data_IF_275584463799
#
_entry.id   IF_275584463799
#
_cell.length_a   1.000
_cell.length_b   1.000
_cell.length_c   1.000
_cell.angle_alpha   90.00
_cell.angle_beta   90.00
_cell.angle_gamma   90.00
#
_symmetry.space_group_name_H-M   'P 1'
#
loop_
_entity.id
_entity.type
_entity.pdbx_description
1 polymer ?
#
# COMPACT_ATOMS: atom_id res chain seq x y z
N UNK A 1 -29.72 8.90 10.90
CA UNK A 1 -30.01 8.30 9.68
C UNK A 1 -28.69 7.35 9.26
N UNK A 2 -29.38 6.39 8.41
CA UNK A 2 -28.64 4.91 8.61
C UNK A 2 -27.52 5.27 7.23
N UNK A 3 -26.30 5.57 7.35
CA UNK A 3 -25.44 5.82 5.99
C UNK A 3 -24.97 4.22 5.71
N UNK A 4 -25.45 3.54 4.84
CA UNK A 4 -24.76 2.98 4.34
C UNK A 4 -23.90 2.61 3.37
N UNK A 5 -22.44 2.08 3.60
CA UNK A 5 -21.79 2.28 2.32
C UNK A 5 -22.38 1.13 1.68
N UNK A 6 -22.16 1.03 0.61
CA UNK A 6 -22.11 0.73 -0.34
C UNK A 6 -20.46 -0.13 -0.75
N UNK A 7 -20.42 -1.02 -0.80
CA UNK A 7 -19.58 -2.05 -1.20
C UNK A 7 -19.80 -2.57 -2.71
N UNK A 8 -18.92 -2.30 -3.51
CA UNK A 8 -19.65 -3.13 -4.97
C UNK A 8 -19.60 -4.65 -4.68
N UNK A 9 -21.33 -4.89 -5.58
CA UNK A 9 -21.70 -6.54 -5.76
C UNK A 9 -21.08 -6.74 -6.71
N UNK A 10 -20.63 -7.71 -7.14
CA UNK A 10 -20.11 -8.86 -7.52
C UNK A 10 -19.79 -8.69 -9.84
N UNK A 11 -18.90 -9.34 -9.37
CA UNK A 11 -18.00 -9.14 -11.41
C UNK A 11 -18.82 -10.72 -11.44
N UNK A 12 -19.26 -10.77 -12.75
CA UNK A 12 -19.42 -11.64 -13.59
C UNK A 12 -18.41 -11.51 -15.26
N UNK A 13 -17.12 -12.44 -14.67
CA UNK A 13 -16.35 -12.71 -15.66
C UNK A 13 -16.92 -12.45 -16.91
N UNK A 14 -15.88 -11.69 -18.12
CA UNK A 14 -15.50 -11.92 -19.55
C UNK A 14 -14.29 -11.17 -19.57
N UNK A 15 -13.56 -12.70 -19.15
CA UNK A 15 -11.98 -12.29 -19.92
C UNK A 15 -11.92 -12.61 -21.91
N UNK A 16 -11.73 -12.20 -22.18
CA UNK A 16 -11.13 -12.39 -23.68
C UNK A 16 -9.70 -12.30 -23.45
N UNK A 17 -9.12 -13.55 -24.02
CA UNK A 17 -7.21 -14.03 -24.38
C UNK A 17 -6.97 -12.80 -25.36
N UNK A 18 -6.14 -12.02 -24.71
CA UNK A 18 -4.92 -11.44 -25.62
C UNK A 18 -4.01 -12.62 -25.87
N UNK A 19 -3.88 -12.93 -27.19
CA UNK A 19 -2.33 -14.21 -27.70
C UNK A 19 -1.73 -13.11 -27.77
N UNK A 20 -0.46 -13.10 -27.03
CA UNK A 20 0.95 -12.83 -27.38
C UNK A 20 1.63 -14.02 -28.05
N UNK A 21 2.50 -13.22 -29.23
CA UNK A 21 2.83 -14.83 -30.13
C UNK A 21 4.27 -14.34 -29.55
N UNK A 22 4.62 -15.42 -28.93
CA UNK A 22 6.39 -15.67 -28.49
C UNK A 22 6.96 -15.98 -30.05
N UNK A 23 7.75 -15.27 -30.45
CA UNK A 23 9.08 -15.74 -31.80
C UNK A 23 10.06 -16.64 -30.73
N UNK A 24 9.97 -17.97 -30.78
CA UNK A 24 11.09 -18.94 -30.81
C UNK A 24 11.83 -19.44 -31.57
N UNK A 25 12.80 -18.35 -31.73
CA UNK A 25 14.52 -19.15 -32.38
C UNK A 25 15.04 -20.57 -32.16
N UNK A 26 15.28 -21.42 -32.86
CA UNK A 26 15.65 -22.55 -32.38
C UNK A 26 17.31 -22.60 -32.30
N UNK A 27 17.38 -22.59 -30.84
CA UNK A 27 19.07 -23.12 -30.80
C UNK A 27 19.35 -24.71 -31.06
N UNK A 28 20.50 -24.96 -31.71
CA UNK A 28 20.48 -26.33 -32.36
C UNK A 28 21.99 -26.70 -31.47
N UNK A 29 21.29 -27.76 -30.39
CA UNK A 29 22.28 -28.41 -29.70
C UNK A 29 23.26 -29.18 -30.73
N UNK A 30 24.08 -29.74 -30.54
CA UNK A 30 25.46 -30.02 -30.99
C UNK A 30 25.47 -31.51 -30.28
N UNK A 31 25.14 -32.62 -30.40
CA UNK A 31 25.18 -33.69 -29.73
C UNK A 31 26.79 -34.19 -29.93
N UNK A 32 27.49 -34.28 -28.51
CA UNK A 32 29.07 -34.89 -28.32
C UNK A 32 29.00 -36.37 -28.08
N UNK A 33 28.63 -37.14 -28.44
CA UNK A 33 28.59 -38.69 -28.01
C UNK A 33 30.44 -39.21 -27.36
N UNK A 34 30.10 -39.12 -25.53
CA UNK A 34 30.96 -40.04 -25.37
C UNK A 34 30.51 -41.03 -24.31
N UNK A 35 31.56 -42.04 -24.69
CA UNK A 35 31.33 -43.86 -24.29
C UNK A 35 31.49 -43.63 -22.63
N UNK A 36 30.59 -44.97 -22.16
CA UNK A 36 30.86 -45.06 -20.64
C UNK A 36 32.42 -45.27 -20.16
N UNK A 37 32.90 -45.02 -19.21
CA UNK A 37 33.59 -45.33 -18.62
C UNK A 37 33.33 -45.64 -17.17
N UNK A 38 33.72 -47.03 -16.55
CA UNK A 38 33.17 -48.10 -15.47
C UNK A 38 33.97 -47.31 -14.35
N UNK A 39 32.86 -47.30 -13.30
CA UNK A 39 33.08 -47.43 -12.07
C UNK A 39 34.17 -46.53 -11.09
N UNK A 40 33.45 -45.55 -10.87
CA UNK A 40 34.21 -45.30 -9.20
C UNK A 40 32.86 -45.03 -8.46
N UNK A 41 32.69 -45.54 -7.13
CA UNK A 41 31.75 -45.20 -5.96
C UNK A 41 31.56 -43.99 -5.33
N UNK A 42 30.84 -43.21 -6.02
CA UNK A 42 30.63 -41.99 -5.33
C UNK A 42 30.23 -41.75 -3.93
N UNK A 43 31.52 -41.76 -2.72
CA UNK A 43 30.45 -41.04 -1.49
C UNK A 43 29.95 -39.65 -1.72
N UNK A 44 28.73 -40.09 -1.11
CA UNK A 44 27.87 -39.14 -1.42
C UNK A 44 28.29 -38.53 0.30
N UNK A 45 29.14 -36.63 -0.12
CA UNK A 45 29.62 -36.57 0.79
C UNK A 45 28.61 -35.06 0.88
N UNK A 46 27.94 -34.44 2.09
CA UNK A 46 26.66 -33.65 2.58
C UNK A 46 27.13 -32.62 1.23
N UNK A 47 25.82 -31.89 0.85
CA UNK A 47 25.73 -31.27 -0.41
C UNK A 47 26.55 -29.82 -0.10
N UNK A 48 27.70 -29.31 -0.28
CA UNK A 48 28.56 -28.21 -0.06
C UNK A 48 27.89 -26.93 -0.96
N UNK A 49 26.91 -27.24 -1.45
CA UNK A 49 25.73 -26.02 -2.19
C UNK A 49 24.85 -25.90 -1.23
N UNK A 50 24.02 -26.59 -0.95
CA UNK A 50 23.06 -26.27 0.49
C UNK A 50 23.76 -25.75 1.62
N UNK A 51 25.14 -26.20 2.55
CA UNK A 51 25.58 -25.61 3.06
C UNK A 51 26.29 -24.19 3.02
N UNK A 52 26.48 -24.55 1.74
CA UNK A 52 26.79 -22.33 1.45
C UNK A 52 25.76 -21.59 1.37
N UNK A 53 24.17 -21.78 0.75
CA UNK A 53 23.08 -21.26 0.70
C UNK A 53 22.57 -20.92 2.24
N UNK A 54 22.79 -21.92 3.35
CA UNK A 54 22.42 -21.64 4.52
C UNK A 54 22.85 -20.75 5.31
N UNK A 55 24.32 -20.30 5.08
CA UNK A 55 25.34 -19.75 5.91
C UNK A 55 24.98 -18.47 5.77
N UNK A 56 24.88 -17.81 7.17
CA UNK A 56 23.98 -16.43 7.61
C UNK A 56 24.93 -15.65 6.43
N UNK A 57 26.54 -16.13 6.03
CA UNK A 57 27.07 -14.85 5.45
C UNK A 57 26.78 -14.62 4.11
N UNK A 58 26.27 -15.53 3.75
CA UNK A 58 25.89 -15.47 2.61
C UNK A 58 24.48 -14.46 1.92
N UNK A 59 23.81 -14.25 2.93
CA UNK A 59 22.78 -13.38 2.94
C UNK A 59 23.42 -11.90 3.18
N UNK A 60 24.40 -12.17 4.29
CA UNK A 60 24.91 -10.10 4.47
C UNK A 60 25.86 -10.23 3.26
N UNK A 61 26.15 -11.06 2.27
CA UNK A 61 26.91 -10.97 1.67
C UNK A 61 26.08 -10.18 0.53
N UNK A 62 24.78 -10.63 -0.10
CA UNK A 62 24.10 -10.29 -1.00
C UNK A 62 23.65 -9.09 -0.82
N UNK A 63 22.93 -8.86 0.50
CA UNK A 63 22.38 -7.66 1.14
C UNK A 63 23.30 -6.25 0.56
N UNK A 64 24.77 -6.81 1.27
CA UNK A 64 25.76 -6.02 0.84
C UNK A 64 26.01 -5.36 -0.69
N UNK A 65 25.93 -6.62 -1.76
CA UNK A 65 26.05 -6.45 -3.05
C UNK A 65 25.06 -5.36 -3.92
N UNK A 66 23.72 -5.70 -3.07
CA UNK A 66 22.24 -5.14 -3.86
C UNK A 66 22.78 -3.37 -3.04
N UNK A 67 22.78 -2.96 -1.99
CA UNK A 67 23.56 -1.68 -1.31
C UNK A 67 24.55 -1.15 -2.11
N UNK A 68 25.40 -2.05 -2.40
CA UNK A 68 26.86 -1.81 -3.36
C UNK A 68 26.38 -0.78 -4.48
N UNK A 69 25.20 -1.77 -5.75
CA UNK A 69 25.45 -1.74 -6.71
C UNK A 69 24.24 -0.28 -6.90
N UNK A 70 22.79 -0.26 -5.75
CA UNK A 70 21.63 0.46 -6.14
C UNK A 70 21.50 1.71 -5.14
N UNK A 71 22.51 1.60 -4.43
CA UNK A 71 22.38 3.29 -3.28
C UNK A 71 22.10 4.07 -3.77
N UNK A 72 21.67 4.92 -3.87
CA UNK A 72 21.17 6.68 -4.63
C UNK A 72 23.09 7.45 -3.93
N UNK A 73 23.30 7.20 -3.49
CA UNK A 73 24.63 7.66 -2.64
C UNK A 73 25.84 7.05 -2.99
N UNK A 74 26.30 7.45 -4.55
CA UNK A 74 27.70 6.70 -4.39
C UNK A 74 28.59 6.77 -3.47
N UNK A 75 28.44 7.99 -2.46
CA UNK A 75 29.84 8.03 -1.51
C UNK A 75 28.79 7.25 -0.07
N UNK A 76 28.25 6.53 -0.13
CA UNK A 76 27.66 5.91 0.81
C UNK A 76 27.19 6.86 2.23
N UNK A 77 27.19 7.58 1.73
CA UNK A 77 27.17 9.06 3.33
C UNK A 77 28.32 9.14 4.15
N UNK A 78 29.72 8.97 3.13
CA UNK A 78 31.18 9.04 3.65
C UNK A 78 31.48 7.23 4.60
N UNK A 79 30.42 6.55 4.06
CA UNK A 79 30.78 4.70 5.01
C UNK A 79 31.94 4.70 3.87
N UNK A 80 33.10 4.18 4.52
CA UNK A 80 33.48 2.56 3.52
C UNK A 80 32.83 1.61 3.62
N UNK A 81 32.25 1.53 2.32
CA UNK A 81 31.33 0.44 2.47
C UNK A 81 31.88 -0.85 2.00
N UNK A 82 33.33 -0.93 1.50
CA UNK A 82 34.26 -2.04 1.30
C UNK A 82 34.46 -2.34 2.62
N UNK A 83 35.27 -2.13 3.56
CA UNK A 83 35.78 -2.27 4.85
C UNK A 83 34.36 -2.47 5.37
N UNK A 84 33.33 -2.46 6.02
CA UNK A 84 31.26 -2.70 5.96
C UNK A 84 31.86 -4.60 5.84
N UNK A 85 31.85 -4.20 4.20
CA UNK A 85 31.73 -6.12 3.90
C UNK A 85 33.16 -6.84 4.43
N UNK A 86 33.68 -6.35 4.68
CA UNK A 86 35.27 -7.03 4.99
C UNK A 86 34.91 -7.57 6.49
N UNK A 87 34.02 -6.16 7.36
CA UNK A 87 33.71 -6.50 9.06
C UNK A 87 32.75 -7.64 9.02
N UNK A 88 31.81 -7.36 7.93
CA UNK A 88 30.82 -7.86 8.00
C UNK A 88 30.68 -9.94 7.54
N UNK A 89 31.50 -10.17 6.76
CA UNK A 89 32.13 -11.45 6.69
C UNK A 89 33.29 -11.96 7.16
N UNK A 90 34.27 -11.02 8.29
CA UNK A 90 35.23 -11.29 8.53
C UNK A 90 34.59 -11.95 10.27
N UNK A 91 33.54 -11.79 10.64
CA UNK A 91 33.14 -12.23 11.53
C UNK A 91 32.52 -13.60 11.84
N UNK A 92 32.14 -14.56 13.26
CA UNK A 92 31.36 -15.21 13.26
C UNK A 92 30.46 -15.44 14.18
N UNK A 93 29.07 -15.84 13.37
CA UNK A 93 27.97 -15.76 13.77
C UNK A 93 26.79 -16.72 14.60
N UNK A 94 26.70 -16.79 16.12
CA UNK A 94 26.09 -17.68 16.89
C UNK A 94 24.60 -18.48 15.99
N UNK A 95 24.20 -17.10 15.60
CA UNK A 95 22.91 -17.65 15.24
C UNK A 95 22.69 -16.85 13.96
N UNK A 96 21.57 -16.84 12.96
CA UNK A 96 21.14 -16.16 11.92
C UNK A 96 20.80 -14.63 12.49
N UNK A 97 19.99 -14.48 13.72
CA UNK A 97 19.47 -13.19 14.58
C UNK A 97 20.68 -12.56 14.45
N UNK A 98 22.18 -13.07 15.20
CA UNK A 98 23.24 -12.16 15.31
C UNK A 98 23.61 -11.56 13.79
N UNK A 99 23.52 -12.25 12.69
CA UNK A 99 24.12 -11.53 11.38
C UNK A 99 23.08 -10.73 11.02
N UNK A 100 21.75 -10.76 11.64
CA UNK A 100 20.71 -9.87 10.94
C UNK A 100 20.85 -8.39 11.68
N UNK A 101 21.24 -8.80 13.37
CA UNK A 101 21.85 -7.41 13.99
C UNK A 101 23.24 -6.74 13.33
N UNK A 102 23.85 -7.67 12.83
CA UNK A 102 25.26 -7.17 12.09
C UNK A 102 25.02 -5.99 11.33
N UNK A 103 24.07 -6.77 10.21
CA UNK A 103 23.39 -6.38 9.30
C UNK A 103 22.50 -4.85 9.21
N UNK A 104 21.85 -4.97 10.31
CA UNK A 104 20.85 -3.68 10.46
C UNK A 104 22.33 -2.84 11.11
N UNK A 105 23.29 -2.72 12.23
CA UNK A 105 24.10 -1.75 12.43
C UNK A 105 24.98 -1.60 10.88
N UNK A 106 25.11 -1.88 10.27
CA UNK A 106 26.05 -1.90 9.11
C UNK A 106 25.13 -0.67 8.44
N UNK A 107 24.09 -1.41 7.93
CA UNK A 107 22.58 -0.36 7.52
C UNK A 107 22.82 0.76 8.01
N UNK A 108 22.45 0.86 9.06
CA UNK A 108 22.21 2.49 10.17
C UNK A 108 23.52 3.29 9.77
N UNK A 109 24.83 2.70 9.25
CA UNK A 109 25.78 3.91 8.55
C UNK A 109 25.76 4.31 7.88
N UNK A 110 24.91 4.24 6.89
CA UNK A 110 24.67 4.91 5.71
C UNK A 110 23.57 6.51 6.75
N UNK A 111 23.51 6.48 7.82
CA UNK A 111 22.42 6.98 8.36
C UNK A 111 20.95 7.74 7.33
N UNK A 112 20.73 6.40 6.64
CA UNK A 112 19.25 6.57 6.19
C UNK A 112 18.33 5.41 6.63
N UNK A 113 17.38 5.73 7.45
CA UNK A 113 16.29 4.77 7.76
C UNK A 113 15.48 4.27 6.53
N UNK A 114 15.54 4.77 5.68
CA UNK A 114 15.16 3.92 4.49
C UNK A 114 15.52 3.26 4.05
N UNK A 115 17.11 2.81 3.66
CA UNK A 115 17.89 1.56 3.68
C UNK A 115 18.08 0.88 4.74
N UNK A 116 17.06 -0.28 5.05
CA UNK A 116 16.89 -1.16 6.18
C UNK A 116 17.06 -2.61 5.42
N UNK A 117 17.58 -3.98 6.28
CA UNK A 117 16.87 -4.86 6.49
C UNK A 117 15.51 -5.61 7.18
N UNK A 118 15.26 -6.07 6.65
CA UNK A 118 13.45 -6.72 6.77
C UNK A 118 13.87 -8.03 6.86
N UNK A 119 13.48 -8.74 8.71
CA UNK A 119 13.88 -9.92 8.63
C UNK A 119 12.19 -11.12 7.96
N UNK A 120 12.35 -12.26 7.85
CA UNK A 120 11.92 -13.17 7.05
C UNK A 120 10.04 -12.47 6.74
N UNK A 121 9.72 -12.26 8.40
CA UNK A 121 8.35 -11.81 8.79
C UNK A 121 7.93 -10.91 8.46
N UNK A 122 8.74 -9.20 8.87
CA UNK A 122 8.67 -8.10 8.34
C UNK A 122 8.62 -7.78 6.81
N UNK A 123 9.15 -8.71 6.19
CA UNK A 123 9.50 -8.94 4.46
C UNK A 123 7.88 -9.01 4.31
N UNK A 124 7.47 -10.76 4.62
CA UNK A 124 6.18 -10.73 4.15
C UNK A 124 5.23 -9.69 4.53
N UNK A 125 5.20 -9.56 5.54
CA UNK A 125 3.55 -8.17 6.04
C UNK A 125 4.07 -6.96 5.24
N UNK A 126 5.08 -6.61 4.77
CA UNK A 126 5.51 -5.39 3.26
C UNK A 126 5.38 -5.77 2.33
N UNK A 127 5.42 -7.21 1.86
CA UNK A 127 4.70 -7.82 0.65
C UNK A 127 3.37 -8.08 0.67
N UNK A 128 3.00 -8.76 1.73
CA UNK A 128 1.54 -8.39 2.16
C UNK A 128 0.53 -6.99 1.64
N UNK A 129 0.67 -6.17 2.56
CA UNK A 129 0.96 -4.87 2.29
C UNK A 129 0.30 -3.92 0.94
N UNK A 130 2.20 -4.09 0.48
CA UNK A 130 2.09 -3.82 -0.82
C UNK A 130 1.69 -4.63 -2.23
N UNK A 131 0.84 -5.47 -1.91
CA UNK A 131 0.03 -6.75 -2.82
C UNK A 131 -1.22 -5.95 -2.50
N UNK A 132 -1.39 -5.51 -1.25
CA UNK A 132 -3.07 -5.15 -1.06
C UNK A 132 -4.32 -6.51 -1.20
N UNK A 133 -3.09 -7.30 -0.73
CA UNK A 133 -3.93 -9.22 -0.37
C UNK A 133 -3.60 -9.21 1.07
N UNK A 134 -4.59 -9.75 1.52
CA UNK A 134 -4.40 -10.57 2.54
C UNK A 134 -5.02 -11.87 3.15
N UNK A 135 -3.86 -13.20 3.84
CA UNK A 135 -4.82 -14.53 3.81
C UNK A 135 -5.01 -14.24 4.61
N UNK A 136 -6.74 -14.87 4.80
CA UNK A 136 -8.18 -13.96 6.06
C UNK A 136 -9.28 -14.81 6.07
N UNK A 137 -10.22 -15.08 6.49
CA UNK A 137 -11.56 -15.62 6.23
C UNK A 137 -12.60 -14.32 5.60
N UNK A 138 -12.10 -13.18 5.76
CA UNK A 138 -13.10 -12.06 5.04
C UNK A 138 -14.48 -11.67 6.01
N UNK A 139 -14.13 -11.21 7.48
CA UNK A 139 -14.93 -10.91 8.35
C UNK A 139 -14.64 -9.39 8.79
N UNK A 140 -15.20 -8.66 9.19
CA UNK A 140 -14.77 -7.45 9.70
C UNK A 140 -15.67 -7.17 11.03
N UNK A 141 -14.91 -6.71 11.98
CA UNK A 141 -15.25 -7.28 13.43
C UNK A 141 -15.49 -6.11 14.43
N UNK A 142 -16.36 -5.81 15.10
CA UNK A 142 -16.80 -4.67 16.04
C UNK A 142 -16.73 -5.19 17.80
N UNK A 143 -16.34 -4.76 18.26
CA UNK A 143 -16.40 -4.95 20.32
C UNK A 143 -17.63 -4.26 20.61
N UNK A 144 -18.01 -4.81 21.63
CA UNK A 144 -19.17 -4.58 22.26
C UNK A 144 -18.57 -3.25 23.45
N UNK A 145 -18.16 -1.98 23.50
CA UNK A 145 -17.49 -1.27 24.57
C UNK A 145 -18.07 -1.86 26.39
N UNK A 146 -18.88 -2.25 26.09
CA UNK A 146 -19.35 -2.00 27.65
C UNK A 146 -19.21 -3.87 27.91
N UNK A 147 -19.91 -4.82 26.97
CA UNK A 147 -19.92 -6.17 27.28
C UNK A 147 -18.24 -6.59 27.23
N UNK A 148 -17.64 -6.16 26.37
CA UNK A 148 -16.48 -6.70 25.93
C UNK A 148 -16.20 -7.82 24.95
N UNK A 149 -17.81 -8.11 24.03
CA UNK A 149 -18.03 -8.95 23.09
C UNK A 149 -17.48 -8.59 21.85
N UNK A 150 -17.25 -9.31 21.06
CA UNK A 150 -16.81 -9.32 19.63
C UNK A 150 -17.56 -9.82 18.62
N UNK A 151 -18.46 -9.18 17.80
CA UNK A 151 -19.43 -9.13 16.76
C UNK A 151 -18.62 -9.11 15.51
N UNK A 152 -19.33 -10.19 14.28
CA UNK A 152 -18.59 -10.03 13.13
C UNK A 152 -19.88 -9.08 12.62
N UNK A 153 -19.36 -7.59 12.44
CA UNK A 153 -19.55 -6.39 11.49
C UNK A 153 -20.60 -6.67 10.16
N UNK A 154 -19.79 -7.28 9.44
CA UNK A 154 -19.50 -7.32 8.56
C UNK A 154 -19.01 -8.45 7.72
N UNK A 155 -19.47 -9.57 6.72
CA UNK A 155 -19.07 -10.52 6.22
C UNK A 155 -18.50 -9.86 4.35
N UNK A 156 -17.56 -10.17 4.40
CA UNK A 156 -17.18 -9.89 2.79
C UNK A 156 -17.57 -10.38 1.95
N UNK A 157 -18.58 -10.63 0.49
CA UNK A 157 -19.12 -10.88 -0.57
C UNK A 157 -17.85 -12.15 -1.20
N UNK A 158 -18.49 -13.07 -1.50
CA UNK A 158 -17.30 -14.31 -2.27
C UNK A 158 -16.14 -15.14 -1.08
N UNK A 159 -16.47 -14.38 0.23
CA UNK A 159 -14.87 -14.63 0.93
C UNK A 159 -15.27 -16.16 1.55
N UNK A 160 -14.27 -16.85 1.81
CA UNK A 160 -14.25 -18.05 2.76
C UNK A 160 -15.25 -18.09 3.93
N UNK A 161 -15.50 -17.01 4.84
CA UNK A 161 -16.69 -16.40 5.69
C UNK A 161 -17.89 -16.52 5.22
N UNK A 162 -18.26 -15.97 3.89
CA UNK A 162 -19.99 -16.09 3.70
C UNK A 162 -19.79 -17.51 2.69
N UNK A 163 -18.65 -18.00 2.25
CA UNK A 163 -18.92 -19.64 1.93
C UNK A 163 -19.14 -20.33 3.17
N UNK A 164 -18.57 -20.20 4.48
CA UNK A 164 -18.77 -21.08 6.09
C UNK A 164 -20.38 -20.57 6.34
N UNK A 165 -21.22 -19.64 5.57
CA UNK A 165 -22.66 -19.34 6.21
C UNK A 165 -22.11 -18.37 7.51
N UNK A 166 -21.00 -17.91 7.68
CA UNK A 166 -20.91 -16.58 8.81
C UNK A 166 -21.53 -14.97 8.27
N UNK A 167 -22.52 -15.08 9.18
CA UNK A 167 -23.10 -13.28 8.93
C UNK A 167 -23.30 -12.49 9.80
N UNK A 168 -23.57 -11.03 9.61
CA UNK A 168 -23.06 -10.16 10.27
C UNK A 168 -23.86 -10.40 11.45
N UNK A 169 -23.59 -9.63 12.68
CA UNK A 169 -24.51 -10.45 14.22
C UNK A 169 -23.85 -11.17 14.93
N UNK A 170 -23.28 -12.11 14.23
CA UNK A 170 -22.43 -13.59 14.99
C UNK A 170 -21.95 -12.57 15.94
N UNK A 171 -21.72 -13.53 16.70
CA UNK A 171 -20.89 -13.02 18.31
C UNK A 171 -19.72 -14.25 18.58
N UNK A 172 -18.37 -13.91 17.88
CA UNK A 172 -17.32 -14.19 18.14
C UNK A 172 -16.79 -14.88 19.49
N UNK A 173 -17.17 -15.95 19.70
CA UNK A 173 -16.69 -16.26 20.94
C UNK A 173 -14.93 -16.91 21.43
N UNK A 174 -14.87 -17.76 20.69
CA UNK A 174 -13.29 -18.25 20.39
C UNK A 174 -12.82 -18.51 19.03
N UNK A 175 -11.27 -18.36 18.97
CA UNK A 175 -10.85 -18.50 17.72
C UNK A 175 -9.76 -19.78 18.03
N UNK A 176 -9.98 -20.33 17.62
CA UNK A 176 -8.87 -21.42 18.13
C UNK A 176 -8.76 -21.63 19.36
N UNK A 177 -9.60 -22.54 19.94
CA UNK A 177 -10.07 -22.38 21.06
C UNK A 177 -10.06 -21.15 22.22
N UNK A 178 -9.03 -20.19 21.85
CA UNK A 178 -8.64 -19.01 22.86
C UNK A 178 -10.10 -17.86 22.41
N UNK A 179 -10.47 -17.38 23.91
CA UNK A 179 -11.72 -16.44 23.99
C UNK A 179 -11.27 -15.12 23.55
N UNK A 180 -11.99 -14.30 22.84
CA UNK A 180 -11.80 -12.82 22.28
C UNK A 180 -12.58 -11.64 22.79
N UNK A 181 -13.20 -12.23 24.64
CA UNK A 181 -13.35 -10.95 25.04
C UNK A 181 -12.01 -10.17 25.73
N UNK A 182 -11.28 -11.25 26.11
CA UNK A 182 -9.53 -10.26 26.39
C UNK A 182 -8.85 -9.97 25.53
N UNK A 183 -9.17 -10.13 24.17
CA UNK A 183 -7.98 -9.43 23.12
C UNK A 183 -8.48 -8.25 22.58
N UNK A 184 -7.92 -7.63 22.16
CA UNK A 184 -8.43 -6.34 21.22
C UNK A 184 -8.39 -6.73 19.64
N UNK A 185 -9.58 -5.70 19.27
CA UNK A 185 -9.64 -6.19 17.74
C UNK A 185 -8.84 -6.92 16.92
N UNK A 186 -8.04 -5.85 16.96
CA UNK A 186 -6.45 -6.31 15.81
C UNK A 186 -5.84 -7.77 16.33
N UNK A 187 -5.68 -7.96 18.00
CA UNK A 187 -5.33 -9.22 18.46
C UNK A 187 -5.94 -10.44 17.93
N UNK A 188 -7.43 -10.51 17.77
CA UNK A 188 -8.43 -10.98 17.12
C UNK A 188 -8.36 -11.60 15.75
N UNK A 189 -7.92 -10.03 14.44
CA UNK A 189 -7.99 -10.36 13.56
C UNK A 189 -6.25 -11.38 13.05
N UNK A 190 -5.43 -10.58 13.89
CA UNK A 190 -4.25 -11.28 13.56
C UNK A 190 -4.35 -12.70 13.84
N UNK A 191 -5.36 -13.18 14.97
CA UNK A 191 -5.48 -14.81 14.86
C UNK A 191 -6.40 -15.34 13.73
N UNK A 192 -6.73 -14.17 12.95
CA UNK A 192 -8.03 -14.56 11.55
C UNK A 192 -7.21 -14.84 10.66
N UNK A 193 -5.95 -14.38 10.31
CA UNK A 193 -4.65 -14.21 9.52
C UNK A 193 -4.20 -15.85 9.60
N UNK A 194 -2.89 -16.16 8.39
CA UNK A 194 -2.36 -17.01 8.45
C UNK A 194 -1.95 -17.82 7.45
N UNK A 195 -1.74 -18.68 6.72
CA UNK A 195 -0.83 -19.54 5.60
C UNK A 195 -2.16 -19.32 4.72
N UNK A 196 -2.13 -19.46 3.60
CA UNK A 196 -3.53 -19.39 2.72
C UNK A 196 -3.21 -20.61 2.85
N UNK A 197 -4.82 -21.35 2.29
CA UNK A 197 -5.16 -22.66 2.45
C UNK A 197 -5.40 -23.15 3.92
N UNK A 198 -4.60 -22.61 5.09
CA UNK A 198 -4.67 -23.22 6.31
C UNK A 198 -5.99 -23.26 6.85
N UNK A 199 -6.47 -23.52 8.00
CA UNK A 199 -8.04 -23.56 8.59
C UNK A 199 -7.80 -22.84 9.84
N UNK A 200 -8.96 -22.59 10.44
CA UNK A 200 -9.06 -21.67 11.55
C UNK A 200 -10.80 -22.20 12.01
N UNK A 201 -10.69 -22.20 13.44
CA UNK A 201 -11.58 -22.74 13.94
C UNK A 201 -12.40 -21.66 15.10
N UNK A 202 -13.67 -21.53 14.22
CA UNK A 202 -14.35 -20.02 15.20
C UNK A 202 -15.40 -21.03 16.04
N UNK A 203 -15.52 -20.27 16.97
CA UNK A 203 -17.01 -20.41 17.86
C UNK A 203 -17.38 -19.48 18.13
N UNK A 204 -18.96 -19.58 17.36
CA UNK A 204 -20.06 -18.52 17.12
C UNK A 204 -20.94 -18.64 18.08
N UNK A 205 -21.74 -17.84 17.83
CA UNK A 205 -23.22 -18.00 18.84
C UNK A 205 -23.92 -16.57 17.89
N UNK A 206 -25.07 -16.99 17.34
CA UNK A 206 -25.76 -16.27 16.18
C UNK A 206 -27.25 -16.21 17.09
N UNK A 207 -27.85 -14.65 17.47
CA UNK A 207 -28.94 -14.78 18.35
C UNK A 207 -29.38 -15.02 19.74
N UNK A 208 -27.77 -15.00 20.46
CA UNK A 208 -27.94 -15.44 21.74
C UNK A 208 -28.32 -17.19 21.70
N UNK A 209 -28.20 -17.87 20.52
CA UNK A 209 -28.17 -18.91 20.64
C UNK A 209 -27.64 -19.96 21.28
N UNK A 210 -26.79 -21.29 21.11
CA UNK A 210 -26.09 -22.06 21.59
C UNK A 210 -24.89 -21.89 20.67
N UNK A 211 -23.53 -21.79 21.40
CA UNK A 211 -22.35 -21.55 20.76
C UNK A 211 -22.16 -22.78 19.39
N UNK A 212 -21.59 -22.33 18.10
CA UNK A 212 -21.66 -23.45 17.42
C UNK A 212 -19.96 -23.52 17.12
N UNK A 213 -19.44 -24.79 16.75
CA UNK A 213 -17.78 -24.62 15.74
C UNK A 213 -18.02 -24.81 14.24
N UNK A 214 -17.33 -23.84 13.85
CA UNK A 214 -17.42 -23.35 12.37
C UNK A 214 -15.55 -23.30 11.74
N UNK A 215 -15.50 -24.32 10.98
CA UNK A 215 -14.20 -24.61 10.49
C UNK A 215 -13.75 -23.76 9.01
N UNK A 216 -13.18 -22.25 9.01
CA UNK A 216 -12.93 -21.67 8.01
C UNK A 216 -11.60 -21.76 7.04
N UNK A 217 -11.27 -22.29 5.88
CA UNK A 217 -10.32 -22.02 5.17
C UNK A 217 -9.76 -21.02 5.31
N UNK A 218 -9.06 -19.90 4.88
CA UNK A 218 -8.21 -19.52 4.95
C UNK A 218 -8.13 -18.86 3.26
N UNK A 219 -8.46 -17.81 2.86
CA UNK A 219 -7.65 -17.59 1.24
C UNK A 219 -7.21 -16.14 1.29
N UNK A 220 -6.72 -16.18 0.00
CA UNK A 220 -6.01 -14.26 -0.24
C UNK A 220 -7.09 -13.88 -0.33
N UNK A 221 -7.10 -12.66 -0.36
CA UNK A 221 -8.32 -12.09 -0.39
C UNK A 221 -7.77 -10.24 -0.23
N UNK A 222 -8.52 -9.61 -1.22
CA UNK A 222 -7.89 -8.42 -1.60
C UNK A 222 -8.42 -7.50 -0.40
N UNK A 223 -7.41 -6.19 -0.35
CA UNK A 223 -8.15 -5.20 0.30
C UNK A 223 -8.62 -4.29 0.50
N UNK A 224 -9.67 -3.39 0.57
CA UNK A 224 -10.43 -2.35 0.33
C UNK A 224 -9.44 -1.08 0.60
N UNK A 225 -8.69 -0.07 -0.51
CA UNK A 225 -7.98 0.54 0.10
C UNK A 225 -8.52 2.21 -0.90
N UNK A 226 -9.26 1.92 -1.24
CA UNK A 226 -10.66 3.19 -1.75
C UNK A 226 -11.86 3.05 -0.91
N UNK A 227 -12.18 4.41 -0.03
CA UNK A 227 -13.55 4.52 0.10
C UNK A 227 -13.84 5.77 -0.72
N UNK A 228 -15.11 5.43 -0.88
CA UNK A 228 -16.18 6.54 -1.67
C UNK A 228 -17.75 6.87 -1.17
N UNK A 229 -18.05 7.77 -1.42
CA UNK A 229 -19.34 8.06 -1.30
C UNK A 229 -19.63 9.31 -1.97
N UNK A 230 -21.48 9.44 -2.56
CA UNK A 230 -21.50 10.55 -2.96
C UNK A 230 -22.33 11.63 -1.55
N UNK A 231 -21.90 13.07 -1.62
CA UNK A 231 -22.34 14.03 -0.78
C UNK A 231 -22.95 15.18 -1.35
N UNK A 232 -23.89 15.40 -0.65
CA UNK A 232 -24.64 17.19 -1.57
C UNK A 232 -24.27 17.90 0.12
N UNK A 233 -23.52 19.09 -0.67
CA UNK A 233 -23.34 20.08 -0.54
C UNK A 233 -23.76 21.52 -1.11
N UNK A 234 -24.64 22.02 -0.19
CA UNK A 234 -25.39 23.65 -0.78
C UNK A 234 -25.87 23.40 -1.91
N UNK A 235 -27.16 22.05 -2.47
CA UNK A 235 -27.62 21.19 -3.64
C UNK A 235 -26.69 20.94 -4.50
N UNK A 236 -25.41 21.05 -4.43
CA UNK A 236 -24.67 20.14 -5.28
C UNK A 236 -24.25 18.84 -5.28
N UNK A 237 -23.97 18.14 -5.91
CA UNK A 237 -23.67 16.71 -5.82
C UNK A 237 -21.94 16.35 -5.84
N UNK A 238 -21.61 15.93 -4.61
CA UNK A 238 -19.87 15.91 -4.53
C UNK A 238 -19.27 14.90 -4.30
N UNK A 239 -18.46 14.00 -5.07
CA UNK A 239 -17.97 12.79 -4.90
C UNK A 239 -16.91 12.97 -3.57
N UNK A 240 -16.50 12.28 -2.98
CA UNK A 240 -15.88 12.08 -1.78
C UNK A 240 -14.76 10.44 -2.18
N UNK A 241 -13.64 10.87 -2.18
CA UNK A 241 -12.90 9.45 -1.98
C UNK A 241 -12.02 9.50 -1.25
N UNK A 242 -11.63 8.60 -0.60
CA UNK A 242 -10.31 8.53 0.33
C UNK A 242 -9.24 7.22 0.05
N UNK A 243 -8.33 7.59 -0.38
CA UNK A 243 -7.15 6.69 -0.58
C UNK A 243 -6.64 6.46 0.57
N UNK A 244 -6.38 5.15 1.12
CA UNK A 244 -6.23 4.97 2.48
C UNK A 244 -4.21 4.41 2.21
N UNK A 245 -4.20 4.14 0.98
CA UNK A 245 -2.51 3.26 0.61
C UNK A 245 -2.72 3.22 -0.51
N UNK A 246 -1.27 3.30 -1.80
CA UNK A 246 -0.86 3.30 -2.33
C UNK A 246 -0.50 1.90 -2.80
N UNK A 247 -1.55 0.72 -3.03
CA UNK A 247 -1.29 -0.69 -3.02
C UNK A 247 -1.34 -1.53 -4.49
N UNK A 248 -1.10 -2.45 -4.92
CA UNK A 248 -1.11 -3.16 -6.38
C UNK A 248 -2.67 -2.61 -6.59
N UNK A 249 -3.86 -2.88 -6.21
CA UNK A 249 -5.07 -2.79 -6.46
C UNK A 249 -5.69 -1.41 -6.37
N UNK A 250 -4.76 -0.39 -5.58
CA UNK A 250 -5.40 0.93 -5.25
C UNK A 250 -5.90 1.90 -6.80
N UNK A 251 -4.85 1.48 -7.74
CA UNK A 251 -5.47 2.43 -9.30
C UNK A 251 -6.66 1.95 -9.54
N UNK A 252 -6.92 0.31 -9.54
CA UNK A 252 -8.26 -0.34 -10.14
C UNK A 252 -9.43 0.03 -9.35
N UNK A 253 -9.23 0.43 -7.60
CA UNK A 253 -10.64 0.55 -6.75
C UNK A 253 -10.52 2.28 -7.04
N UNK A 254 -9.49 2.82 -7.38
CA UNK A 254 -9.72 4.52 -7.45
C UNK A 254 -10.71 4.62 -8.84
N UNK A 255 -9.88 3.53 -10.25
CA UNK A 255 -10.67 4.27 -11.28
C UNK A 255 -12.63 3.55 -11.36
N UNK A 256 -12.79 2.72 -10.41
CA UNK A 256 -14.19 2.26 -9.90
C UNK A 256 -14.85 3.50 -9.01
N UNK A 257 -14.13 3.89 -8.00
CA UNK A 257 -14.81 4.86 -7.41
C UNK A 257 -15.03 6.30 -8.52
N UNK A 258 -14.01 6.55 -9.31
CA UNK A 258 -14.40 7.49 -10.05
C UNK A 258 -15.57 7.51 -11.36
N UNK A 259 -15.68 6.54 -11.98
CA UNK A 259 -16.53 6.17 -12.64
C UNK A 259 -17.86 5.96 -11.86
N UNK A 260 -18.04 5.07 -10.71
CA UNK A 260 -19.51 4.97 -9.79
C UNK A 260 -19.89 6.19 -9.31
N UNK A 261 -18.97 7.09 -9.11
CA UNK A 261 -19.72 8.79 -8.63
C UNK A 261 -19.80 9.47 -9.78
N UNK A 262 -18.93 9.65 -11.07
CA UNK A 262 -19.80 9.84 -12.21
C UNK A 262 -20.76 9.70 -12.78
N UNK A 263 -21.66 8.16 -12.28
CA UNK A 263 -22.52 7.83 -12.91
C UNK A 263 -23.95 8.02 -12.34
N UNK A 264 -23.44 8.72 -10.59
CA UNK A 264 -24.34 9.16 -9.79
C UNK A 264 -24.15 10.53 -10.11
N UNK A 265 -23.69 11.67 -10.97
CA UNK A 265 -24.12 12.76 -11.22
C UNK A 265 -22.91 13.91 -10.40
N UNK A 266 -21.92 13.45 -9.70
CA UNK A 266 -21.29 13.70 -9.26
C UNK A 266 -20.77 15.56 -10.15
N UNK A 267 -20.70 16.24 -9.58
CA UNK A 267 -20.23 17.90 -10.07
C UNK A 267 -18.82 18.25 -9.62
N UNK A 268 -18.22 17.43 -8.89
CA UNK A 268 -16.73 17.58 -8.51
C UNK A 268 -16.45 16.99 -7.45
N UNK A 269 -15.02 16.58 -7.35
CA UNK A 269 -14.52 15.70 -6.15
C UNK A 269 -13.50 16.40 -5.57
N UNK A 270 -13.75 15.66 -4.16
CA UNK A 270 -13.00 15.75 -3.14
C UNK A 270 -11.70 14.27 -2.72
N UNK A 271 -10.53 14.63 -2.97
CA UNK A 271 -9.49 13.17 -2.68
C UNK A 271 -8.67 13.00 -2.02
N UNK A 272 -9.35 12.29 -0.68
CA UNK A 272 -8.81 12.25 0.80
C UNK A 272 -7.58 11.60 0.95
N UNK A 273 -6.22 12.32 0.81
CA UNK A 273 -4.80 11.45 1.03
C UNK A 273 -4.53 11.95 2.72
N UNK A 274 -4.99 12.46 3.55
CA UNK A 274 -4.65 12.41 4.87
C UNK A 274 -4.82 10.76 5.49
N UNK A 275 -3.62 11.06 6.46
CA UNK A 275 -2.98 9.71 6.85
C UNK A 275 -2.62 8.53 5.92
N UNK A 276 -2.67 9.10 4.89
CA UNK A 276 -1.91 8.29 3.48
C UNK A 276 -0.60 7.73 3.67
N UNK A 277 -0.19 6.71 4.17
CA UNK A 277 1.44 6.77 4.01
C UNK A 277 2.13 6.73 2.40
N UNK A 278 1.18 6.94 1.77
CA UNK A 278 2.24 6.34 0.32
C UNK A 278 1.80 4.87 -0.17
N UNK A 279 3.22 4.10 -0.69
CA UNK A 279 3.15 2.31 -0.82
C UNK A 279 3.44 2.71 -2.61
N UNK A 280 2.97 2.11 -3.68
CA UNK A 280 3.71 1.85 -4.24
C UNK A 280 3.98 3.18 -5.65
N UNK A 281 4.90 3.45 -5.92
CA UNK A 281 5.17 4.49 -7.06
C UNK A 281 4.46 4.16 -7.96
N UNK A 282 4.14 3.16 -8.76
CA UNK A 282 3.82 2.85 -10.14
C UNK A 282 2.10 3.09 -9.88
N UNK A 283 1.58 3.18 -8.94
CA UNK A 283 0.30 3.23 -8.14
C UNK A 283 -0.05 4.62 -8.18
N UNK A 284 1.08 5.07 -7.64
CA UNK A 284 0.62 6.88 -7.45
C UNK A 284 0.47 7.54 -8.97
N UNK A 285 1.42 6.83 -9.84
CA UNK A 285 1.61 7.41 -11.32
C UNK A 285 0.34 6.96 -12.39
N UNK A 286 -0.55 5.76 -12.71
CA UNK A 286 -1.16 5.38 -12.85
C UNK A 286 -2.81 5.69 -12.13
N UNK A 287 -2.52 6.52 -10.70
CA UNK A 287 -3.63 7.29 -10.41
C UNK A 287 -3.51 8.70 -10.88
N UNK A 288 -2.30 9.13 -10.91
CA UNK A 288 -2.15 10.56 -11.31
C UNK A 288 -2.89 10.74 -12.45
N UNK A 289 -2.39 9.74 -13.44
CA UNK A 289 -3.37 9.19 -14.79
C UNK A 289 -4.65 9.76 -14.97
N UNK A 290 -5.39 9.37 -14.18
CA UNK A 290 -6.69 9.26 -14.44
C UNK A 290 -7.54 10.61 -13.92
N UNK A 291 -6.40 11.51 -13.39
CA UNK A 291 -7.22 13.06 -12.97
C UNK A 291 -6.20 13.82 -14.49
N UNK A 292 -4.96 13.76 -15.10
CA UNK A 292 -3.96 14.72 -15.53
C UNK A 292 -4.45 13.87 -16.90
N UNK A 293 -4.73 14.85 -18.03
CA UNK A 293 -4.82 14.62 -19.47
C UNK A 293 -3.18 14.91 -19.81
N UNK A 294 -2.43 15.69 -19.47
CA UNK A 294 -1.41 16.74 -19.85
C UNK A 294 -0.18 16.40 -18.66
N UNK A 295 0.89 16.98 -19.20
CA UNK A 295 2.40 17.15 -18.24
C UNK A 295 2.49 16.08 -17.63
N UNK A 296 3.88 16.37 -16.62
CA UNK A 296 4.09 15.94 -16.00
C UNK A 296 3.92 15.64 -14.77
N UNK A 297 4.43 14.28 -14.32
CA UNK A 297 3.55 13.45 -12.96
C UNK A 297 4.85 13.80 -11.34
N UNK A 298 5.74 13.01 -11.63
CA UNK A 298 7.25 13.13 -11.32
C UNK A 298 8.56 12.91 -12.08
N UNK A 299 9.47 13.42 -11.07
CA UNK A 299 10.72 13.77 -11.94
C UNK A 299 11.85 12.98 -10.57
N UNK A 300 12.72 12.20 -11.22
CA UNK A 300 12.87 10.91 -10.53
C UNK A 300 14.98 11.58 -10.73
N UNK A 301 15.90 11.94 -10.06
CA UNK A 301 17.35 11.51 -9.98
C UNK A 301 18.02 10.27 -9.20
N UNK A 302 18.44 9.44 -10.17
CA UNK A 302 19.03 8.32 -9.73
C UNK A 302 20.82 8.87 -9.37
N UNK A 303 21.61 7.68 -9.05
CA UNK A 303 23.20 7.82 -8.68
C UNK A 303 23.54 7.85 -9.53
N UNK A 304 23.39 7.64 -11.06
CA UNK A 304 24.21 7.67 -12.35
C UNK A 304 23.75 9.65 -12.72
N UNK A 305 22.88 10.22 -11.92
CA UNK A 305 22.22 11.24 -12.17
C UNK A 305 21.65 11.49 -13.56
N UNK A 306 20.66 10.27 -14.42
CA UNK A 306 19.71 9.89 -14.53
C UNK A 306 18.19 11.16 -14.09
N UNK A 307 17.92 11.98 -15.12
CA UNK A 307 17.12 12.83 -14.56
C UNK A 307 15.73 12.22 -15.64
N UNK A 308 15.07 11.64 -15.00
CA UNK A 308 13.72 10.76 -15.83
C UNK A 308 12.08 11.33 -15.12
N UNK A 309 11.70 12.01 -16.23
CA UNK A 309 10.42 12.53 -15.73
C UNK A 309 9.29 11.71 -16.44
N UNK A 310 8.28 11.65 -15.31
CA UNK A 310 7.26 10.60 -15.92
C UNK A 310 5.97 11.74 -15.48
N UNK A 311 5.09 11.43 -17.01
CA UNK A 311 3.91 12.59 -17.41
C UNK A 311 2.93 11.70 -17.77
N UNK A 312 1.65 12.51 -17.52
CA UNK A 312 0.54 11.76 -18.05
C UNK A 312 0.29 11.48 -19.61
N UNK A 313 -0.48 10.62 -19.97
CA UNK A 313 -0.22 9.69 -21.01
C UNK A 313 -1.91 9.88 -21.75
N UNK A 314 -2.69 10.70 -21.29
CA UNK A 314 -4.04 11.37 -22.11
C UNK A 314 -5.02 10.34 -21.77
N UNK A 315 -5.20 9.47 -20.47
CA UNK A 315 -6.22 8.47 -19.86
C UNK A 315 -7.07 9.08 -19.18
N UNK A 316 -7.22 10.20 -18.68
CA UNK A 316 -8.23 11.05 -17.76
C UNK A 316 -9.10 10.28 -17.67
N UNK A 317 -9.97 10.49 -16.61
CA UNK A 317 -11.06 9.58 -16.20
C UNK A 317 -12.50 10.68 -16.48
N UNK A 318 -11.66 12.06 -15.95
CA UNK A 318 -12.05 13.23 -16.01
C UNK A 318 -12.01 14.94 -15.63
N UNK A 319 -12.37 15.48 -16.32
CA UNK A 319 -11.78 16.87 -16.33
C UNK A 319 -12.94 17.78 -14.97
N UNK A 320 -13.99 16.76 -14.64
CA UNK A 320 -14.66 17.55 -13.18
C UNK A 320 -13.44 18.06 -12.65
N UNK A 321 -14.06 19.56 -11.47
CA UNK A 321 -13.47 20.29 -10.68
C UNK A 321 -12.85 19.50 -9.75
N UNK A 322 -11.91 19.16 -8.87
CA UNK A 322 -11.61 18.38 -7.51
C UNK A 322 -10.64 19.57 -6.74
N UNK A 323 -10.39 18.64 -5.39
CA UNK A 323 -9.44 19.65 -4.58
C UNK A 323 -8.64 18.39 -3.43
N UNK A 324 -7.60 18.07 -3.32
CA UNK A 324 -7.42 16.85 -2.23
C UNK A 324 -6.51 17.94 -0.97
N UNK A 325 -6.95 16.75 0.07
CA UNK A 325 -7.49 16.97 1.45
C UNK A 325 -5.66 15.95 1.60
N UNK A 326 -4.67 16.77 2.26
CA UNK A 326 -3.49 16.19 3.25
C UNK A 326 -3.51 16.65 4.58
N UNK A 327 -2.61 15.86 5.05
CA UNK A 327 -1.83 16.23 6.21
C UNK A 327 -0.29 15.67 6.80
N UNK A 328 -0.14 15.95 7.49
CA UNK A 328 1.52 15.80 8.07
C UNK A 328 1.54 14.35 7.92
N UNK A 329 0.91 13.60 7.55
CA UNK A 329 1.11 11.56 7.45
C UNK A 329 0.52 11.39 6.16
N UNK A 330 0.62 12.21 5.10
CA UNK A 330 0.79 11.99 3.57
C UNK A 330 1.72 12.45 3.70
N UNK A 331 2.18 10.99 2.56
CA UNK A 331 3.61 10.97 2.48
C UNK A 331 4.15 10.06 0.92
N UNK A 332 4.94 10.20 0.58
CA UNK A 332 6.12 9.23 -0.57
C UNK A 332 4.59 8.93 -1.70
N UNK A 333 4.35 8.29 -2.05
CA UNK A 333 3.67 8.32 -3.74
C UNK A 333 1.94 9.07 -3.14
N UNK A 334 1.60 9.76 -1.95
CA UNK A 334 0.67 10.52 -1.56
C UNK A 334 1.26 12.09 -2.06
N UNK A 335 2.78 12.34 -2.14
CA UNK A 335 3.41 13.44 -2.18
C UNK A 335 3.57 13.60 -3.61
N UNK A 336 3.42 12.65 -4.39
CA UNK A 336 4.02 12.48 -5.79
C UNK A 336 2.43 12.83 -6.86
N UNK A 337 1.64 12.15 -6.27
CA UNK A 337 0.24 12.18 -6.73
C UNK A 337 -0.51 14.21 -6.56
N UNK A 338 0.24 14.55 -5.15
CA UNK A 338 -0.11 15.69 -5.03
C UNK A 338 0.32 17.14 -5.66
N UNK A 339 2.03 16.37 -5.36
CA UNK A 339 2.69 17.53 -6.00
C UNK A 339 2.15 17.62 -7.84
N UNK A 340 1.74 16.48 -8.46
CA UNK A 340 1.58 16.32 -10.07
C UNK A 340 -0.09 16.90 -9.81
N UNK A 341 -0.77 16.76 -9.07
CA UNK A 341 -2.12 17.81 -9.19
C UNK A 341 -1.58 18.70 -8.71
N UNK A 342 -1.46 19.58 -7.74
CA UNK A 342 -0.90 21.19 -7.49
C UNK A 342 -0.16 21.81 -8.56
N UNK A 343 1.13 20.90 -9.14
CA UNK A 343 1.80 21.69 -10.36
C UNK A 343 1.68 21.79 -11.49
N UNK A 344 0.33 21.32 -12.14
CA UNK A 344 -0.15 21.18 -13.21
C UNK A 344 -1.78 22.08 -13.12
N UNK A 345 -1.87 22.49 -11.81
CA UNK A 345 -3.24 23.49 -11.84
C UNK A 345 -4.39 22.72 -12.24
N UNK A 346 -4.46 21.41 -11.63
CA UNK A 346 -5.47 20.57 -11.70
C UNK A 346 -6.91 20.64 -10.39
N UNK A 347 -5.55 20.51 -9.48
CA UNK A 347 -6.46 20.69 -8.12
C UNK A 347 -6.09 21.34 -7.15
N UNK A 348 -6.89 22.33 -6.57
CA UNK A 348 -6.54 22.88 -5.39
C UNK A 348 -6.52 22.28 -3.67
N UNK A 349 -4.98 22.22 -3.40
CA UNK A 349 -4.83 21.58 -2.14
C UNK A 349 -4.85 22.01 -1.27
N UNK A 350 -5.32 21.25 -0.20
CA UNK A 350 -6.04 21.89 1.27
C UNK A 350 -5.96 20.87 2.30
N UNK A 351 -5.39 21.74 3.38
CA UNK A 351 -5.05 20.63 4.31
C UNK A 351 -3.41 21.59 5.59
N UNK A 352 -2.69 20.62 5.99
CA UNK A 352 -1.91 21.13 6.33
C UNK A 352 -0.44 20.49 5.80
N UNK A 353 0.88 21.01 5.97
CA UNK A 353 2.12 20.75 5.26
C UNK A 353 1.96 19.27 5.41
N UNK A 354 2.59 18.40 4.01
CA UNK A 354 2.78 16.84 3.84
C UNK A 354 4.00 16.27 4.92
N UNK A 355 4.18 15.46 4.59
CA UNK A 355 5.44 14.80 6.02
C UNK A 355 7.20 14.88 4.95
N UNK A 356 6.71 15.06 3.68
CA UNK A 356 8.44 15.56 2.84
C UNK A 356 9.08 14.22 2.83
N UNK A 357 8.96 13.15 2.32
CA UNK A 357 9.66 11.85 2.29
C UNK A 357 9.67 11.99 0.53
N UNK A 358 10.83 12.48 -0.33
CA UNK A 358 11.26 12.79 -1.25
C UNK A 358 12.07 11.28 -1.92
N UNK A 359 12.02 10.22 -1.68
CA UNK A 359 13.18 9.38 -1.50
C UNK A 359 12.27 8.22 -2.43
N UNK A 360 12.54 7.37 -3.41
CA UNK A 360 12.45 6.00 -3.61
C UNK A 360 13.15 4.63 -3.41
N UNK A 361 12.74 3.55 -2.59
CA UNK A 361 12.99 2.31 -2.19
C UNK A 361 12.52 1.92 -3.51
N UNK A 362 13.83 0.73 -3.79
CA UNK A 362 13.77 -0.70 -4.46
C UNK A 362 13.50 -1.57 -3.08
N UNK A 363 12.38 -2.76 -3.43
CA UNK A 363 12.80 -4.05 -2.54
C UNK A 363 13.34 -5.21 -3.24
N UNK A 364 14.25 -5.84 -1.92
CA UNK A 364 14.83 -7.12 -2.63
C UNK A 364 14.21 -8.16 -1.50
N UNK A 365 13.97 -8.90 -1.90
CA UNK A 365 14.05 -10.59 -1.32
C UNK A 365 14.96 -11.20 -1.63
N UNK A 366 15.73 -11.49 -0.08
CA UNK A 366 16.84 -12.11 0.45
C UNK A 366 16.70 -13.88 0.05
N UNK A 367 17.94 -14.54 -0.10
CA UNK A 367 17.71 -16.12 -0.53
C UNK A 367 17.55 -16.63 0.85
N UNK A 368 17.06 -16.09 1.90
CA UNK A 368 16.80 -16.88 3.43
C UNK A 368 15.60 -16.30 3.36
N UNK A 369 14.59 -15.79 2.49
CA UNK A 369 13.56 -15.25 3.17
C UNK A 369 13.38 -13.43 3.29
N UNK A 370 14.10 -13.38 4.55
CA UNK A 370 14.50 -12.13 4.71
C UNK A 370 14.22 -10.79 3.21
N UNK A 371 14.71 -9.59 3.73
CA UNK A 371 14.29 -8.84 2.21
C UNK A 371 14.89 -7.60 3.34
N UNK A 372 15.00 -6.50 1.98
CA UNK A 372 16.15 -5.19 1.98
C UNK A 372 15.27 -4.41 1.25
N UNK A 373 15.21 -2.80 1.80
CA UNK A 373 14.65 -1.66 1.16
C UNK A 373 16.19 -0.64 0.72
N UNK A 374 16.42 -0.60 0.05
CA UNK A 374 17.35 0.21 -0.62
C UNK A 374 17.11 1.71 -1.02
N UNK A 375 17.31 2.81 -0.79
CA UNK A 375 17.37 4.12 -1.77
C UNK A 375 17.86 4.18 -2.49
N UNK A 376 16.95 4.16 -4.26
CA UNK A 376 17.94 4.57 -4.98
C UNK A 376 17.41 5.25 -5.99
N UNK A 377 16.55 6.43 -5.38
CA UNK A 377 16.39 7.77 -6.42
C UNK A 377 16.25 8.79 -5.45
N UNK A 378 16.49 10.13 -5.66
CA UNK A 378 15.51 11.42 -5.58
C UNK A 378 14.22 11.18 -6.41
N UNK A 379 13.15 12.21 -5.99
CA UNK A 379 11.82 12.66 -6.86
C UNK A 379 11.64 14.27 -6.60
N UNK A 380 11.31 14.96 -7.60
CA UNK A 380 10.89 16.10 -7.09
C UNK A 380 9.26 16.41 -7.64
N UNK A 381 8.92 17.09 -7.17
CA UNK A 381 7.26 17.58 -7.85
C UNK A 381 8.13 18.07 -9.48
N UNK A 382 6.81 17.98 -10.22
CA UNK A 382 6.49 18.27 -11.83
C UNK A 382 7.56 19.60 -11.97
N UNK A 383 7.26 20.44 -11.20
CA UNK A 383 7.77 21.93 -11.51
C UNK A 383 9.66 22.19 -10.55
N UNK A 384 9.79 20.62 -10.24
CA UNK A 384 11.58 20.08 -10.15
C UNK A 384 11.36 21.12 -8.28
N UNK A 385 10.75 21.15 -7.63
CA UNK A 385 10.54 21.85 -5.89
C UNK A 385 11.25 20.32 -5.07
N UNK A 386 12.37 20.21 -4.32
CA UNK A 386 12.64 19.66 -3.28
C UNK A 386 11.84 19.63 -1.94
N UNK A 387 11.04 18.59 -1.83
CA UNK A 387 10.18 18.79 -0.51
C UNK A 387 10.90 17.68 0.48
N UNK A 388 12.01 17.28 0.25
CA UNK A 388 12.77 16.57 1.11
C UNK A 388 12.45 17.22 2.73
N UNK A 389 11.94 16.78 3.93
CA UNK A 389 11.78 17.27 4.94
C UNK A 389 11.20 18.51 5.06
N UNK A 390 10.00 18.95 4.18
CA UNK A 390 9.36 20.16 4.26
C UNK A 390 7.94 19.91 4.06
N UNK A 391 7.63 19.04 2.58
CA UNK A 391 6.31 18.23 2.81
C UNK A 391 6.49 19.52 1.07
N UNK A 392 4.56 18.55 0.76
CA UNK A 392 4.32 19.48 0.06
C UNK A 392 3.23 20.94 0.50
N UNK A 393 3.37 22.06 0.16
CA UNK A 393 2.61 23.16 0.96
C UNK A 393 0.79 23.19 0.32
N UNK A 394 -0.06 23.16 1.47
CA UNK A 394 -0.82 23.26 0.68
C UNK A 394 -1.52 24.32 0.16
N UNK A 395 -2.45 24.96 -1.24
CA UNK A 395 -2.60 26.01 -1.24
C UNK A 395 -3.61 26.72 -0.43
N UNK A 396 -4.59 26.09 0.24
CA UNK A 396 -5.58 26.56 1.66
C UNK A 396 -4.90 25.62 2.83
N UNK A 397 -4.29 26.33 3.72
CA UNK A 397 -3.76 26.03 4.86
C UNK A 397 -5.21 25.97 6.13
N UNK A 398 -5.61 24.41 6.67
CA UNK A 398 -5.75 24.65 7.64
C UNK A 398 -5.89 23.44 8.46
N UNK A 399 -5.73 23.84 9.79
CA UNK A 399 -5.04 22.74 10.47
C UNK A 399 -6.38 22.29 11.78
N UNK A 400 -6.46 21.25 11.97
CA UNK A 400 -7.32 20.48 12.78
C UNK A 400 -6.95 20.78 14.41
N UNK A 401 -8.47 21.58 15.05
CA UNK A 401 -7.60 21.33 16.50
C UNK A 401 -7.79 19.47 16.96
N UNK A 402 -6.67 19.71 18.23
CA UNK A 402 -6.40 18.54 18.99
C UNK A 402 -7.77 17.69 19.70
N UNK A 403 -8.63 18.76 19.26
CA UNK A 403 -10.13 17.97 19.74
C UNK A 403 -10.38 17.23 18.57
N UNK A 404 -10.49 18.26 17.55
CA UNK A 404 -11.34 17.27 16.40
C UNK A 404 -10.79 16.62 15.61
N UNK A 405 -9.16 16.13 15.67
CA UNK A 405 -8.14 15.06 15.33
C UNK A 405 -8.34 13.53 16.27
N UNK A 406 -8.67 14.24 17.75
CA UNK A 406 -8.89 12.72 18.48
C UNK A 406 -10.47 12.70 18.01
N UNK A 407 -11.19 13.34 17.69
CA UNK A 407 -12.83 12.68 17.65
C UNK A 407 -13.10 12.74 16.04
N UNK A 408 -12.08 12.85 15.59
CA UNK A 408 -12.15 11.93 14.21
C UNK A 408 -11.54 10.72 13.88
N UNK A 409 -10.35 10.93 14.76
CA UNK A 409 -9.26 9.33 14.99
C UNK A 409 -10.29 8.43 15.54
N UNK A 410 -10.81 8.93 16.74
CA UNK A 410 -12.04 7.86 17.22
C UNK A 410 -12.91 7.13 16.94
N UNK A 411 -13.61 8.06 15.86
CA UNK A 411 -14.39 7.75 14.76
C UNK A 411 -14.48 8.43 13.69
N UNK A 412 -14.00 7.56 12.74
CA UNK A 412 -13.31 7.54 11.48
C UNK A 412 -14.60 8.03 10.83
N UNK A 413 -16.24 7.43 11.25
CA UNK A 413 -16.92 7.84 10.37
C UNK A 413 -17.28 9.32 9.75
N UNK A 414 -17.18 10.33 10.79
CA UNK A 414 -17.23 11.60 10.86
C UNK A 414 -16.28 12.48 9.66
N UNK A 415 -15.25 11.89 9.17
CA UNK A 415 -14.42 11.80 8.26
C UNK A 415 -15.15 12.45 6.92
N UNK A 416 -15.18 13.03 6.07
CA UNK A 416 -15.83 13.41 4.68
C UNK A 416 -17.64 13.98 5.14
N UNK A 417 -17.66 14.12 6.34
CA UNK A 417 -18.93 14.60 6.56
C UNK A 417 -18.81 16.54 7.47
N UNK A 418 -20.15 16.99 7.30
CA UNK A 418 -20.09 18.45 8.47
C UNK A 418 -19.52 18.57 9.84
N UNK A 419 -18.91 17.28 9.99
CA UNK A 419 -18.19 17.24 11.07
C UNK A 419 -16.56 17.41 10.92
N UNK A 420 -16.05 17.05 9.94
CA UNK A 420 -14.91 17.44 9.75
C UNK A 420 -14.52 18.58 8.93
N UNK A 421 -13.80 19.30 9.84
CA UNK A 421 -13.66 21.17 9.32
C UNK A 421 -12.73 21.00 7.95
N UNK A 422 -11.54 20.00 7.55
CA UNK A 422 -10.91 19.97 6.47
C UNK A 422 -12.11 20.19 5.39
N UNK A 423 -12.57 18.76 5.42
CA UNK A 423 -13.72 18.64 4.46
C UNK A 423 -14.55 19.67 3.96
N UNK A 424 -15.15 20.09 5.11
CA UNK A 424 -15.95 21.66 4.78
C UNK A 424 -14.86 22.92 4.09
N UNK A 425 -14.44 22.87 4.25
CA UNK A 425 -13.29 23.72 3.78
C UNK A 425 -12.70 23.31 2.41
N UNK A 426 -12.38 21.94 2.02
CA UNK A 426 -12.36 21.33 0.98
C UNK A 426 -13.48 21.47 -0.32
N UNK A 427 -14.67 21.12 0.06
CA UNK A 427 -15.41 21.49 -0.42
C UNK A 427 -16.60 22.78 -0.86
N UNK A 428 -16.01 23.83 0.55
CA UNK A 428 -16.22 25.42 -0.53
C UNK A 428 -15.00 26.30 -1.18
N UNK A 429 -14.29 25.21 -1.26
CA UNK A 429 -13.18 26.11 -2.57
C UNK A 429 -13.97 25.02 -3.58
N UNK A 430 -13.83 23.86 -3.48
CA UNK A 430 -14.57 23.22 -4.56
C UNK A 430 -15.68 23.84 -5.22
N UNK A 431 -16.70 23.73 -4.45
CA UNK A 431 -18.01 24.39 -5.11
C UNK A 431 -18.17 25.71 -5.84
N UNK A 432 -16.34 26.88 -4.96
CA UNK A 432 -16.50 27.80 -5.66
C UNK A 432 -15.80 27.81 -6.80
N UNK A 433 -14.45 26.69 -7.30
CA UNK A 433 -13.85 26.96 -8.57
C UNK A 433 -15.39 25.83 -9.48
N UNK A 434 -16.06 25.26 -9.17
CA UNK A 434 -17.60 24.85 -9.81
C UNK A 434 -18.41 26.04 -10.27
N UNK A 435 -18.61 27.09 -9.41
CA UNK A 435 -18.89 28.65 -9.89
C UNK A 435 -18.81 28.91 -10.71
N UNK A 436 -17.00 29.50 -10.64
CA UNK A 436 -16.36 30.53 -11.62
C UNK A 436 -16.60 29.70 -12.85
N UNK A 437 -16.66 28.51 -12.92
CA UNK A 437 -15.97 27.49 -14.45
C UNK A 437 -18.08 27.84 -15.21
N UNK A 438 -18.89 27.92 -14.30
CA UNK A 438 -20.18 27.81 -14.96
C UNK A 438 -20.44 29.38 -15.72
N UNK A 439 -19.66 30.14 -14.91
CA UNK A 439 -20.40 31.34 -15.10
C UNK A 439 -19.42 32.07 -15.83
N UNK A 440 -18.01 31.35 -16.32
CA UNK A 440 -17.14 31.64 -17.93
C UNK A 440 -17.58 30.89 -18.73
N UNK A 441 -18.27 30.36 -18.68
CA UNK A 441 -19.34 29.27 -19.87
C UNK A 441 -20.45 29.72 -20.07
N UNK A 442 -20.99 30.89 -19.77
CA UNK A 442 -22.64 31.12 -19.41
C UNK A 442 -22.35 32.80 -19.81
N UNK A 443 -22.96 33.14 -20.72
CA UNK A 443 -23.06 34.43 -20.91
C UNK A 443 -23.70 36.17 -20.11
N UNK A 444 -24.30 35.10 -19.15
CA UNK A 444 -25.08 35.89 -18.22
C UNK A 444 -25.30 35.64 -16.71
N UNK A 445 -23.84 35.05 -16.14
CA UNK A 445 -23.61 35.07 -14.65
C UNK A 445 -22.97 37.38 -14.55
#
# INVERSE_FOLDING_TARGET
>A
MNISVKLPSSFSSLATPVKYAALLTPITLTSFLLAPASGLASASGPDLQSSLQDSPKAVLDEAWQIVHQEYVDNSFNQTNWQQTRQQLLGQEYSSRESAYDALRRALNQLNDPYTRFLSPAEYSDLTDQTSGEVSDIGIYLQKDPTTGDVFISEVLAGSPAEQSNLQAGDKLVLVDGQSTTQLTIQGVSQKLRGDEGSQVTLTISRNGGQPRSVVVTRARLEVATVEFLQNTYRGRSIGYIRLLEFNAHAAEQMEEAIISLQDQGVEGFVLDLRGNPGGLLLASIDISRMWLQHGPIVRTLDREGDDDSISANRTALTDLPMTVLVDGRSASSSEILTGALQDNDRATVVGSATFGKALVQSLHGLADGSGLTVTVAHYYTPNGTDISKKGITPDVEIDLSARERRDLFNNPDLLGTESDSQYLRAVEVLTQTIASEICSTTPTC
#
